data_IF_056902515023
#
_entry.id   IF_056902515023
#
_cell.length_a   1.000
_cell.length_b   1.000
_cell.length_c   1.000
_cell.angle_alpha   90.00
_cell.angle_beta   90.00
_cell.angle_gamma   90.00
#
_symmetry.space_group_name_H-M   'P 1'
#
loop_
_entity.id
_entity.type
_entity.pdbx_description
1 polymer ?
#
# COMPACT_ATOMS: atom_id res chain seq x y z
N UNK A 1 -7.28 78.70 -14.82
CA UNK A 1 -8.15 78.45 -14.22
C UNK A 1 -7.92 76.94 -13.53
N UNK A 2 -8.23 76.48 -12.58
CA UNK A 2 -7.79 77.44 -10.94
C UNK A 2 -7.16 75.93 -10.44
N UNK A 3 -6.38 76.43 -9.19
CA UNK A 3 -5.95 75.98 -8.35
C UNK A 3 -6.13 74.70 -7.52
N UNK A 4 -5.25 74.25 -6.88
CA UNK A 4 -4.78 73.39 -5.99
C UNK A 4 -4.51 74.55 -4.64
N UNK A 5 -4.38 73.70 -3.67
CA UNK A 5 -3.55 73.24 -2.49
C UNK A 5 -4.01 72.52 -1.02
N UNK A 6 -3.66 71.87 -0.77
CA UNK A 6 -2.95 70.94 0.15
C UNK A 6 -4.06 70.91 1.66
N UNK A 7 -3.61 69.86 2.14
CA UNK A 7 -3.11 69.23 3.77
C UNK A 7 -3.15 70.33 4.73
N UNK A 8 -3.16 69.82 6.14
CA UNK A 8 -1.93 68.75 6.76
C UNK A 8 -2.44 68.16 7.78
N UNK A 9 -1.34 67.16 8.18
CA UNK A 9 -1.78 66.18 9.16
C UNK A 9 -1.44 67.49 10.36
N UNK A 10 -1.40 66.18 11.69
CA UNK A 10 0.09 66.77 12.73
C UNK A 10 0.03 65.58 13.46
N UNK A 11 1.23 65.54 13.72
CA UNK A 11 2.08 64.68 14.97
C UNK A 11 1.62 63.84 16.22
N UNK A 12 2.44 62.80 16.48
CA UNK A 12 2.06 62.19 17.53
C UNK A 12 3.15 63.08 19.18
N UNK A 13 2.63 63.06 20.17
CA UNK A 13 3.80 62.73 21.18
C UNK A 13 3.43 61.86 22.14
N UNK A 14 4.56 60.86 21.99
CA UNK A 14 5.34 60.32 23.17
C UNK A 14 4.89 60.85 24.67
N UNK A 15 5.25 59.78 25.38
CA UNK A 15 4.69 58.93 26.99
C UNK A 15 4.20 58.35 27.74
N UNK A 16 4.68 57.18 28.58
CA UNK A 16 5.53 57.49 29.00
C UNK A 16 6.08 56.59 30.30
N UNK A 17 6.55 55.40 31.25
CA UNK A 17 6.99 55.66 32.54
C UNK A 17 6.27 54.64 33.21
N UNK A 18 7.00 54.02 34.02
CA UNK A 18 6.51 53.10 35.46
C UNK A 18 6.83 51.93 35.23
N UNK A 19 7.68 51.27 35.61
CA UNK A 19 8.67 50.89 36.30
C UNK A 19 8.10 50.64 37.68
N UNK A 20 8.22 49.67 38.40
CA UNK A 20 8.24 49.26 39.60
C UNK A 20 8.75 47.80 40.26
N UNK A 21 9.72 47.63 39.88
CA UNK A 21 11.29 47.60 41.01
C UNK A 21 11.53 46.36 41.65
N UNK A 22 12.55 46.03 41.04
CA UNK A 22 13.53 44.76 41.44
C UNK A 22 13.71 44.95 42.84
N UNK A 23 13.44 43.44 43.83
CA UNK A 23 14.12 43.55 45.15
C UNK A 23 15.00 42.36 45.06
N UNK A 24 16.36 42.55 45.07
CA UNK A 24 17.51 40.86 45.27
C UNK A 24 17.70 41.03 46.94
N UNK A 25 18.57 39.43 47.35
CA UNK A 25 18.21 38.25 47.27
C UNK A 25 18.04 37.79 49.27
N UNK A 26 17.64 36.78 49.05
CA UNK A 26 18.36 35.54 50.34
C UNK A 26 17.15 35.03 51.17
N UNK A 27 18.14 33.82 52.00
CA UNK A 27 18.64 32.87 51.71
C UNK A 27 18.00 31.67 51.69
N UNK A 28 18.76 30.44 50.76
CA UNK A 28 18.32 29.21 51.64
C UNK A 28 17.32 28.17 51.50
N UNK A 29 16.36 27.64 50.96
CA UNK A 29 16.31 26.33 51.13
C UNK A 29 16.33 25.07 49.98
N UNK A 30 16.85 23.89 50.60
CA UNK A 30 17.59 23.04 49.46
C UNK A 30 16.67 21.59 49.62
N UNK A 31 15.61 21.65 48.49
CA UNK A 31 15.15 20.31 48.15
C UNK A 31 15.23 20.36 46.86
N UNK A 32 16.18 19.97 45.86
CA UNK A 32 16.17 19.27 44.93
C UNK A 32 15.85 18.09 45.21
N UNK A 33 14.55 17.48 44.33
CA UNK A 33 14.12 15.95 43.94
C UNK A 33 14.61 15.58 43.07
N UNK A 34 14.87 14.70 41.71
CA UNK A 34 15.50 14.23 40.99
C UNK A 34 14.37 14.61 39.91
N UNK A 35 14.81 14.75 39.08
CA UNK A 35 14.12 15.47 37.25
C UNK A 35 13.36 13.95 36.95
N UNK A 36 11.93 13.82 37.50
CA UNK A 36 10.74 13.26 36.85
C UNK A 36 11.30 12.53 35.22
N UNK A 37 12.17 12.27 34.60
CA UNK A 37 11.82 11.95 33.67
C UNK A 37 10.11 10.96 33.16
N UNK A 38 9.21 12.11 32.91
CA UNK A 38 8.26 11.49 32.20
C UNK A 38 8.84 11.25 30.61
N UNK A 39 8.20 9.71 30.20
CA UNK A 39 8.18 9.51 28.70
C UNK A 39 7.51 10.18 28.20
N UNK A 40 7.53 11.01 26.91
CA UNK A 40 6.24 11.63 26.28
C UNK A 40 5.97 10.60 25.71
N UNK A 41 4.53 10.14 25.72
CA UNK A 41 4.18 8.88 25.06
C UNK A 41 4.41 9.23 23.48
N UNK A 42 5.15 8.27 23.68
CA UNK A 42 4.97 7.86 22.00
C UNK A 42 4.04 7.25 21.25
N UNK A 43 3.23 8.06 20.77
CA UNK A 43 1.59 7.64 19.82
C UNK A 43 1.93 6.54 19.29
N UNK A 44 1.97 5.23 20.10
CA UNK A 44 1.74 3.90 19.50
C UNK A 44 0.89 3.32 18.83
N UNK A 45 0.62 3.59 17.59
CA UNK A 45 -0.40 3.18 16.42
C UNK A 45 -0.99 1.82 16.49
N UNK A 46 -2.05 1.49 17.57
CA UNK A 46 -2.20 0.07 17.33
C UNK A 46 -2.74 -0.50 16.20
N UNK A 47 -2.73 -1.67 15.34
CA UNK A 47 -3.40 -2.28 14.85
C UNK A 47 -4.36 -2.06 15.22
N UNK A 48 -6.10 -2.47 14.35
CA UNK A 48 -7.48 -2.61 15.01
C UNK A 48 -7.86 -3.52 13.95
N UNK A 49 -9.07 -4.00 14.99
CA UNK A 49 -10.01 -4.94 13.91
C UNK A 49 -11.35 -4.21 14.24
N UNK A 50 -12.17 -4.08 13.63
CA UNK A 50 -13.56 -3.67 13.29
C UNK A 50 -14.08 -5.20 12.51
N UNK A 51 -15.75 -5.48 13.14
CA UNK A 51 -16.97 -5.81 13.12
C UNK A 51 -17.04 -5.05 11.65
N UNK A 52 -17.51 -6.27 10.77
CA UNK A 52 -18.40 -5.37 9.34
C UNK A 52 -19.17 -5.83 9.39
N UNK A 53 -20.79 -5.49 8.48
CA UNK A 53 -22.10 -6.41 8.19
C UNK A 53 -21.73 -7.61 7.45
N UNK A 54 -22.57 -8.57 8.47
CA UNK A 54 -22.99 -9.89 7.79
C UNK A 54 -21.79 -11.36 7.94
N UNK A 55 -21.04 -10.82 9.22
CA UNK A 55 -19.88 -12.37 9.51
C UNK A 55 -18.40 -11.50 8.93
N UNK A 56 -18.45 -10.00 8.46
CA UNK A 56 -16.59 -9.62 7.53
C UNK A 56 -16.31 -9.38 8.86
N UNK A 57 -14.96 -9.45 8.80
CA UNK A 57 -14.13 -8.66 9.55
C UNK A 57 -12.65 -8.04 9.05
N UNK A 58 -12.82 -6.38 9.55
CA UNK A 58 -11.79 -5.66 8.81
C UNK A 58 -10.47 -5.33 9.68
N UNK A 59 -8.80 -6.20 8.95
CA UNK A 59 -8.28 -6.05 10.06
C UNK A 59 -6.99 -4.54 9.48
N UNK A 60 -6.59 -4.41 10.04
CA UNK A 60 -5.41 -2.99 9.21
C UNK A 60 -4.17 -3.33 10.13
N UNK A 61 -3.21 -3.84 9.41
CA UNK A 61 -1.93 -4.19 10.25
C UNK A 61 -1.18 -2.76 9.82
N UNK A 62 -0.17 -1.98 10.85
CA UNK A 62 0.52 -0.65 10.93
C UNK A 62 1.57 -1.05 10.20
N UNK A 63 1.86 -1.39 9.26
CA UNK A 63 3.20 -1.48 8.40
C UNK A 63 4.50 -0.37 8.65
N UNK A 64 4.28 1.12 9.10
CA UNK A 64 5.47 1.79 8.55
C UNK A 64 6.90 1.83 9.31
N UNK A 65 6.96 0.84 10.51
CA UNK A 65 8.27 0.14 10.58
C UNK A 65 8.72 -1.35 9.89
N UNK A 66 8.18 -1.76 9.02
CA UNK A 66 8.46 -2.81 8.55
C UNK A 66 9.12 -2.46 6.77
N UNK A 67 9.10 -1.30 6.06
CA UNK A 67 9.39 -1.11 5.04
C UNK A 67 11.36 -1.15 5.58
N UNK A 68 11.89 -1.82 4.14
CA UNK A 68 13.43 -1.75 4.20
C UNK A 68 13.60 -0.17 4.28
N UNK A 69 14.22 0.16 5.33
CA UNK A 69 14.87 1.53 5.23
C UNK A 69 16.40 1.22 5.02
N UNK A 70 16.65 2.08 3.64
CA UNK A 70 18.38 2.64 3.46
C UNK A 70 19.20 2.72 4.93
N UNK A 71 18.80 2.21 5.72
CA UNK A 71 20.05 1.95 6.37
C UNK A 71 19.28 1.85 7.99
N UNK A 72 19.14 0.85 8.45
CA UNK A 72 19.32 0.61 10.34
C UNK A 72 19.95 -0.42 10.66
N UNK A 73 20.45 -0.17 11.94
CA UNK A 73 21.19 -1.44 12.69
C UNK A 73 19.67 -2.50 13.48
N UNK A 74 20.47 -3.98 13.21
CA UNK A 74 20.09 -4.53 14.65
C UNK A 74 19.67 -4.44 15.09
N UNK A 75 18.33 -4.23 15.51
CA UNK A 75 17.28 -3.68 17.19
C UNK A 75 15.99 -4.46 16.81
N UNK A 76 15.86 -5.75 17.17
CA UNK A 76 14.50 -6.46 17.20
C UNK A 76 13.56 -6.30 16.03
N UNK A 77 14.16 -7.58 15.47
CA UNK A 77 12.89 -7.69 13.93
C UNK A 77 12.18 -8.40 14.30
N UNK A 78 12.08 -9.20 15.27
CA UNK A 78 10.99 -9.96 15.88
C UNK A 78 9.88 -9.42 16.17
N UNK A 79 8.84 -9.69 15.03
CA UNK A 79 7.26 -9.03 15.51
C UNK A 79 7.36 -7.80 16.16
N UNK A 80 7.31 -6.48 15.51
CA UNK A 80 7.41 -5.60 16.24
C UNK A 80 5.91 -5.08 16.29
N UNK A 81 5.44 -4.71 17.72
CA UNK A 81 4.48 -4.21 18.24
C UNK A 81 3.59 -5.65 18.40
N UNK A 82 4.36 -6.71 18.51
CA UNK A 82 3.54 -8.23 18.41
C UNK A 82 2.13 -8.20 17.62
N UNK A 83 2.50 -7.32 16.43
CA UNK A 83 1.25 -7.61 15.40
C UNK A 83 0.93 -8.62 14.27
N UNK A 84 1.87 -9.79 14.45
CA UNK A 84 1.39 -10.71 13.47
C UNK A 84 0.72 -12.11 14.64
N UNK A 85 1.42 -11.97 15.91
CA UNK A 85 0.73 -12.57 16.99
C UNK A 85 -0.52 -12.02 17.39
N UNK A 86 -0.91 -10.79 17.32
CA UNK A 86 -2.55 -10.28 17.25
C UNK A 86 -3.11 -10.57 16.34
N UNK A 87 -2.46 -10.76 14.84
CA UNK A 87 -3.51 -10.39 13.78
C UNK A 87 -3.99 -12.76 13.40
N UNK A 88 -2.80 -13.07 14.47
CA UNK A 88 -3.25 -14.96 14.53
C UNK A 88 -4.25 -14.85 15.31
N UNK A 89 -4.40 -14.11 16.90
CA UNK A 89 -5.84 -14.21 17.07
C UNK A 89 -6.73 -13.64 16.47
N UNK A 90 -6.97 -13.06 16.27
CA UNK A 90 -8.04 -11.94 15.24
C UNK A 90 -8.70 -13.51 14.01
N UNK A 91 -7.37 -13.58 13.48
CA UNK A 91 -7.94 -14.98 12.71
C UNK A 91 -8.48 -16.29 12.80
N UNK A 92 -7.90 -16.82 14.09
CA UNK A 92 -7.98 -17.62 14.54
C UNK A 92 -9.39 -17.34 15.76
N UNK A 93 -9.88 -16.30 15.76
CA UNK A 93 -11.08 -16.18 16.59
C UNK A 93 -12.31 -15.93 15.62
N UNK A 94 -12.06 -15.55 14.63
CA UNK A 94 -13.14 -15.46 13.32
C UNK A 94 -13.09 -16.61 12.58
N UNK A 95 -12.08 -17.48 12.42
CA UNK A 95 -11.79 -18.96 12.11
C UNK A 95 -13.14 -19.67 13.27
N UNK A 96 -13.12 -19.65 14.55
CA UNK A 96 -14.07 -20.37 15.04
C UNK A 96 -15.37 -19.95 15.54
N UNK A 97 -15.63 -18.50 14.47
CA UNK A 97 -16.81 -17.61 14.64
C UNK A 97 -17.53 -18.54 13.23
N UNK A 98 -16.32 -18.81 12.35
CA UNK A 98 -16.60 -19.12 10.62
C UNK A 98 -16.81 -17.68 9.98
N UNK A 99 -16.60 -16.73 10.30
CA UNK A 99 -16.66 -15.52 9.84
C UNK A 99 -15.31 -15.08 8.96
N UNK A 100 -15.64 -14.40 7.96
CA UNK A 100 -14.84 -14.59 6.67
C UNK A 100 -13.82 -13.08 7.08
N UNK A 101 -12.82 -12.62 6.87
CA UNK A 101 -11.96 -11.76 7.04
C UNK A 101 -11.15 -10.73 5.87
N UNK A 102 -10.95 -9.31 6.18
CA UNK A 102 -10.29 -8.81 4.61
C UNK A 102 -9.22 -8.50 5.53
N UNK A 103 -8.24 -8.20 5.01
CA UNK A 103 -7.03 -7.30 5.51
C UNK A 103 -6.82 -6.35 5.00
N UNK A 104 -6.65 -5.22 5.10
CA UNK A 104 -6.22 -3.74 4.28
C UNK A 104 -4.71 -3.25 5.10
N UNK A 105 -3.81 -3.45 3.91
CA UNK A 105 -2.52 -2.55 4.58
C UNK A 105 -2.25 -1.72 3.60
N UNK A 106 -1.23 -0.98 4.05
CA UNK A 106 -0.32 0.34 2.89
C UNK A 106 0.77 -0.84 2.23
N UNK A 107 2.01 -1.30 2.87
CA UNK A 107 2.85 -1.77 2.06
C UNK A 107 3.10 -3.59 1.89
N UNK A 108 2.75 -3.62 0.44
CA UNK A 108 2.17 -5.28 0.06
C UNK A 108 3.35 -6.07 0.71
N UNK A 109 2.65 -7.29 0.93
CA UNK A 109 3.98 -8.14 1.89
C UNK A 109 5.15 -8.86 1.33
N UNK A 110 5.00 -8.60 -0.20
CA UNK A 110 5.99 -8.91 -0.72
C UNK A 110 7.40 -7.91 -0.80
N UNK A 111 7.12 -6.76 -0.42
CA UNK A 111 8.00 -5.72 -0.02
C UNK A 111 8.46 -5.52 1.21
N UNK A 112 7.99 -6.12 2.62
CA UNK A 112 8.18 -6.15 3.90
C UNK A 112 9.77 -6.81 3.69
N UNK A 113 10.23 -6.79 5.45
CA UNK A 113 11.38 -7.36 5.59
C UNK A 113 10.89 -8.89 5.60
N UNK A 114 12.23 -9.61 5.05
CA UNK A 114 12.22 -10.84 4.96
C UNK A 114 11.53 -11.95 6.12
N UNK A 115 11.96 -11.55 7.40
CA UNK A 115 11.18 -12.49 8.22
C UNK A 115 9.88 -12.32 8.57
N UNK A 116 9.60 -10.70 8.58
CA UNK A 116 8.01 -10.53 8.39
C UNK A 116 6.92 -11.11 7.25
N UNK A 117 7.43 -11.00 6.12
CA UNK A 117 7.20 -11.55 5.10
C UNK A 117 6.38 -12.72 5.12
N UNK A 118 7.91 -13.80 5.46
CA UNK A 118 7.83 -15.19 5.82
C UNK A 118 6.13 -15.81 6.52
N UNK A 119 6.68 -14.89 7.99
CA UNK A 119 5.31 -15.17 8.78
C UNK A 119 4.33 -15.04 8.25
N UNK A 120 4.07 -13.58 7.75
CA UNK A 120 2.63 -13.19 6.92
C UNK A 120 2.26 -14.17 6.28
N UNK A 121 2.92 -14.74 5.47
CA UNK A 121 2.64 -15.78 4.20
C UNK A 121 2.10 -17.02 4.51
N UNK A 122 3.11 -17.48 6.06
CA UNK A 122 2.30 -18.89 6.78
C UNK A 122 1.06 -18.58 7.21
N UNK A 123 0.74 -17.48 8.14
CA UNK A 123 -0.42 -17.08 8.59
C UNK A 123 -1.56 -16.78 7.09
N UNK A 124 -1.47 -16.41 6.27
CA UNK A 124 -2.13 -16.20 4.78
C UNK A 124 -2.46 -17.81 4.88
N UNK A 125 -1.67 -18.50 4.11
CA UNK A 125 -1.62 -20.30 3.52
C UNK A 125 -2.26 -20.79 5.11
N UNK A 126 -2.15 -20.67 6.64
CA UNK A 126 -2.68 -21.22 7.57
C UNK A 126 -4.39 -20.82 7.75
N UNK A 127 -4.39 -19.37 7.06
CA UNK A 127 -6.03 -19.29 7.26
C UNK A 127 -6.68 -18.91 6.02
N UNK A 128 -6.31 -19.72 4.67
CA UNK A 128 -6.66 -19.42 3.33
C UNK A 128 -8.13 -19.61 3.49
N UNK A 129 -9.11 -20.18 4.26
CA UNK A 129 -10.13 -20.78 4.43
C UNK A 129 -11.19 -18.78 4.95
N UNK A 130 -10.54 -18.55 5.93
CA UNK A 130 -11.47 -17.42 6.78
C UNK A 130 -10.95 -16.08 6.02
N UNK A 131 -9.74 -15.93 5.14
CA UNK A 131 -9.74 -14.87 4.29
C UNK A 131 -10.25 -14.73 3.15
N UNK A 132 -10.88 -13.54 3.03
CA UNK A 132 -12.11 -13.75 1.47
C UNK A 132 -11.21 -12.20 1.13
N UNK A 133 -10.55 -11.52 1.78
CA UNK A 133 -9.57 -10.35 0.38
C UNK A 133 -8.60 -9.86 1.19
N UNK A 134 -7.77 -9.32 0.37
CA UNK A 134 -6.08 -8.59 0.74
C UNK A 134 -6.26 -7.40 -0.12
N UNK A 135 -6.21 -6.16 0.45
CA UNK A 135 -5.98 -5.06 -0.65
C UNK A 135 -4.86 -4.40 0.44
N UNK A 136 -3.80 -3.68 -0.59
CA UNK A 136 -2.89 -3.03 -0.31
C UNK A 136 -2.72 -1.97 -1.59
N UNK A 137 -1.27 -1.15 -0.86
CA UNK A 137 -1.12 -0.14 -1.84
C UNK A 137 0.13 -0.22 -2.52
N UNK A 138 1.02 1.69 -1.73
CA UNK A 138 2.55 1.57 -1.68
C UNK A 138 3.40 1.96 -2.96
N UNK A 139 2.67 0.64 -4.24
CA UNK A 139 3.68 0.98 -5.25
C UNK A 139 2.94 1.92 -6.21
N UNK A 140 1.71 2.48 -6.11
CA UNK A 140 1.42 3.73 -6.47
C UNK A 140 0.70 2.83 -8.33
N UNK A 141 0.97 1.51 -8.51
CA UNK A 141 0.81 1.51 -9.52
C UNK A 141 -0.33 0.14 -9.69
N UNK A 142 -1.00 -0.26 -10.18
CA UNK A 142 -2.19 -1.23 -10.37
C UNK A 142 -1.51 -2.38 -10.78
N UNK A 143 -1.23 -3.52 -9.61
CA UNK A 143 -0.86 -4.85 -9.99
C UNK A 143 -1.44 -5.75 -8.91
N UNK A 144 -0.83 -7.00 -8.24
CA UNK A 144 -1.96 -7.69 -7.25
C UNK A 144 -0.30 -8.41 -6.95
N UNK A 145 -0.63 -9.44 -6.21
CA UNK A 145 0.70 -10.46 -5.52
C UNK A 145 -0.53 -11.77 -5.22
N UNK A 146 0.38 -12.81 -5.88
CA UNK A 146 -0.78 -14.30 -5.89
C UNK A 146 -0.12 -15.29 -4.38
N UNK A 147 -0.33 -15.38 -3.78
CA UNK A 147 -0.44 -16.41 -2.59
C UNK A 147 -0.59 -18.05 -3.12
N UNK A 148 0.66 -18.50 -2.32
CA UNK A 148 0.63 -20.21 -2.82
C UNK A 148 0.55 -21.21 -1.49
N UNK A 149 0.12 -22.41 -1.59
CA UNK A 149 0.77 -23.48 -0.15
C UNK A 149 2.18 -23.23 -0.10
N UNK A 150 2.41 -22.80 1.28
CA UNK A 150 4.03 -23.13 1.42
C UNK A 150 4.68 -24.21 1.65
N UNK A 151 4.35 -25.66 1.06
CA UNK A 151 4.65 -27.08 1.26
C UNK A 151 5.35 -26.97 -0.56
N UNK A 152 4.78 -26.84 -1.23
CA UNK A 152 5.06 -26.94 -2.58
C UNK A 152 5.16 -25.64 -3.29
N UNK A 153 4.67 -24.46 -2.99
CA UNK A 153 4.43 -23.12 -3.85
C UNK A 153 3.60 -23.62 -5.28
N UNK A 154 2.38 -24.00 -5.48
CA UNK A 154 2.47 -24.15 -6.35
C UNK A 154 0.57 -24.13 -6.58
N UNK A 155 -0.28 -24.43 -5.39
CA UNK A 155 -1.60 -24.56 -5.59
C UNK A 155 -1.49 -22.76 -5.01
N UNK A 156 -2.59 -21.93 -5.76
CA UNK A 156 -2.85 -20.59 -5.49
C UNK A 156 -3.94 -20.63 -4.55
N UNK A 157 -3.88 -20.07 -3.15
CA UNK A 157 -4.79 -20.33 -2.39
C UNK A 157 -5.53 -18.85 -2.07
N UNK A 158 -4.80 -17.40 -2.12
CA UNK A 158 -5.17 -16.23 -1.59
C UNK A 158 -4.40 -14.93 -2.63
N UNK A 159 -5.03 -14.12 -2.34
CA UNK A 159 -4.88 -12.99 -3.99
C UNK A 159 -4.52 -11.41 -3.26
N UNK A 160 -3.47 -10.75 -2.83
CA UNK A 160 -3.72 -9.23 -2.35
C UNK A 160 -3.59 -8.52 -3.79
N UNK A 161 -4.41 -7.63 -3.62
CA UNK A 161 -4.81 -6.51 -4.37
C UNK A 161 -4.20 -5.03 -4.31
N UNK A 162 -3.10 -4.61 -5.24
CA UNK A 162 -2.49 -3.71 -5.02
C UNK A 162 -3.31 -2.48 -5.77
N UNK A 163 -3.87 -1.39 -4.91
CA UNK A 163 -4.68 -0.19 -5.32
C UNK A 163 -3.30 0.51 -6.28
N UNK A 164 -4.12 1.04 -7.39
CA UNK A 164 -2.68 2.21 -7.40
C UNK A 164 -3.33 3.79 -7.34
N UNK A 165 -2.56 4.43 -7.09
CA UNK A 165 -2.55 5.85 -6.17
C UNK A 165 -3.56 6.91 -6.88
N UNK A 166 -4.13 7.94 -5.99
CA UNK A 166 -4.83 8.79 -6.28
C UNK A 166 -3.41 9.95 -6.54
N UNK A 167 -2.28 9.75 -6.48
CA UNK A 167 -0.99 10.92 -6.92
C UNK A 167 -0.61 10.62 -8.29
N UNK A 168 -0.30 11.41 -8.37
CA UNK A 168 0.32 11.13 -10.02
C UNK A 168 2.10 10.52 -9.64
N UNK A 169 2.55 10.65 -8.70
CA UNK A 169 4.30 10.27 -8.76
C UNK A 169 4.23 9.05 -9.12
N UNK A 170 5.27 8.61 -9.61
CA UNK A 170 5.89 9.30 -10.57
C UNK A 170 4.82 9.10 -12.02
N UNK A 171 5.02 9.98 -12.89
CA UNK A 171 4.29 10.68 -14.07
C UNK A 171 3.02 9.80 -14.58
N UNK A 172 2.14 9.45 -13.16
CA UNK A 172 1.32 8.42 -13.76
C UNK A 172 -0.12 9.43 -13.70
N UNK A 173 -1.51 8.99 -14.40
CA UNK A 173 -2.52 9.88 -13.61
C UNK A 173 -3.17 9.20 -12.73
N UNK A 174 -4.09 9.81 -11.95
CA UNK A 174 -4.76 10.03 -10.87
C UNK A 174 -5.14 8.71 -11.14
N UNK A 175 -5.34 8.16 -10.35
CA UNK A 175 -6.38 6.80 -10.07
C UNK A 175 -7.12 6.24 -8.97
N UNK A 176 -8.51 5.81 -8.58
CA UNK A 176 -9.00 5.04 -7.56
C UNK A 176 -9.42 3.68 -8.06
N UNK A 177 -9.71 2.83 -7.21
CA UNK A 177 -10.23 1.49 -7.52
C UNK A 177 -11.77 1.37 -6.76
N UNK A 178 -12.64 0.60 -7.46
CA UNK A 178 -14.21 0.24 -6.78
C UNK A 178 -13.64 -2.03 -6.73
N UNK A 179 -14.36 -2.26 -5.88
CA UNK A 179 -14.42 -3.43 -5.55
C UNK A 179 -15.54 -3.87 -5.44
N UNK A 180 -16.17 -5.14 -6.34
CA UNK A 180 -17.43 -5.50 -6.18
C UNK A 180 -17.39 -6.87 -5.16
N UNK A 181 -17.73 -6.87 -4.27
CA UNK A 181 -17.23 -7.70 -3.21
C UNK A 181 -18.98 -8.91 -3.12
N UNK A 182 -18.40 -10.05 -2.86
CA UNK A 182 -20.37 -10.83 -2.32
C UNK A 182 -20.93 -10.14 -1.06
N UNK A 183 -22.12 -10.13 -1.62
CA UNK A 183 -23.51 -9.31 -0.62
C UNK A 183 -22.78 -9.70 0.61
N UNK A 184 -24.22 -9.29 1.42
CA UNK A 184 -24.21 -8.77 2.93
C UNK A 184 -25.77 -10.16 2.68
N UNK A 185 -25.12 -11.46 3.42
CA UNK A 185 -26.27 -12.23 3.46
C UNK A 185 -25.78 -13.28 4.25
N UNK A 186 -26.55 -14.54 5.11
CA UNK A 186 -26.15 -15.80 5.71
C UNK A 186 -25.01 -16.53 4.24
N UNK A 187 -23.81 -16.92 4.96
CA UNK A 187 -23.09 -17.60 3.95
C UNK A 187 -22.70 -17.04 2.98
N UNK A 188 -22.67 -15.64 2.68
CA UNK A 188 -21.90 -14.98 2.05
C UNK A 188 -20.24 -15.19 2.00
N UNK A 189 -19.68 -15.26 0.65
CA UNK A 189 -17.99 -15.58 0.84
C UNK A 189 -17.60 -14.36 1.28
N UNK A 190 -18.11 -13.06 1.21
CA UNK A 190 -17.30 -11.93 1.06
C UNK A 190 -16.22 -11.81 0.09
N UNK A 191 -15.97 -12.42 -1.00
CA UNK A 191 -14.67 -12.93 -1.71
C UNK A 191 -15.32 -11.38 -2.84
N UNK A 192 -13.87 -10.99 -3.09
CA UNK A 192 -13.96 -10.46 -4.33
C UNK A 192 -14.13 -10.99 -5.93
N UNK A 193 -15.66 -10.40 -5.98
CA UNK A 193 -15.70 -10.65 -7.56
C UNK A 193 -15.61 -10.20 -8.58
N UNK A 194 -15.46 -8.61 -8.74
CA UNK A 194 -14.73 -7.94 -9.64
C UNK A 194 -14.48 -6.75 -9.34
N UNK A 195 -13.19 -6.04 -9.87
CA UNK A 195 -12.79 -4.70 -10.02
C UNK A 195 -12.68 -3.53 -10.76
N UNK A 196 -12.64 -2.78 -10.93
CA UNK A 196 -12.82 -1.68 -11.14
C UNK A 196 -12.06 -0.52 -11.16
N UNK A 197 -11.31 -0.22 -12.20
CA UNK A 197 -10.41 1.34 -11.82
C UNK A 197 -10.72 2.38 -12.76
N UNK A 198 -10.87 3.53 -12.08
CA UNK A 198 -10.82 5.04 -12.75
C UNK A 198 -9.90 6.02 -12.41
N UNK A 199 -9.88 6.69 -13.84
CA UNK A 199 -8.58 7.59 -13.72
C UNK A 199 -9.20 8.91 -14.33
N UNK A 200 -8.28 10.15 -14.09
CA UNK A 200 -8.26 11.65 -14.66
C UNK A 200 -7.23 11.64 -15.29
N UNK A 201 -7.95 11.51 -16.88
CA UNK A 201 -6.56 12.16 -17.71
C UNK A 201 -6.09 13.33 -17.44
N UNK A 202 -4.64 13.37 -16.93
CA UNK A 202 -4.66 14.88 -16.91
C UNK A 202 -4.07 15.81 -18.25
N UNK A 203 -4.44 15.18 -19.62
CA UNK A 203 -3.43 15.21 -21.04
C UNK A 203 -4.93 15.90 -21.36
N UNK A 204 -6.03 15.56 -20.65
CA UNK A 204 -7.15 16.28 -21.02
C UNK A 204 -7.58 16.76 -20.08
N UNK A 205 -7.62 16.96 -19.09
CA UNK A 205 -8.24 18.30 -17.80
C UNK A 205 -6.85 19.14 -17.40
N UNK A 206 -6.14 19.15 -18.12
CA UNK A 206 -4.90 20.34 -17.80
C UNK A 206 -5.09 21.16 -19.54
N UNK A 207 -6.15 20.75 -20.55
CA UNK A 207 -6.27 21.52 -21.98
C UNK A 207 -7.06 23.19 -21.05
N UNK A 208 -6.75 24.25 -21.69
CA UNK A 208 -7.32 25.53 -21.12
C UNK A 208 -8.98 25.24 -21.37
N UNK A 209 -9.52 25.60 -20.16
CA UNK A 209 -11.20 25.53 -19.81
C UNK A 209 -12.06 23.92 -20.15
N UNK A 210 -10.94 23.39 -20.00
CA UNK A 210 -11.46 21.87 -19.39
C UNK A 210 -11.56 22.01 -18.26
N UNK A 211 -12.94 20.93 -18.18
CA UNK A 211 -13.11 20.71 -16.80
C UNK A 211 -12.62 18.79 -16.42
N UNK A 212 -12.19 18.58 -15.29
CA UNK A 212 -11.59 17.37 -14.51
C UNK A 212 -12.37 16.45 -14.85
N UNK A 213 -12.56 15.42 -15.76
CA UNK A 213 -13.93 14.13 -15.45
C UNK A 213 -12.78 12.86 -14.81
N UNK A 214 -13.17 12.28 -14.49
CA UNK A 214 -13.13 11.00 -13.69
C UNK A 214 -13.88 10.01 -14.45
N UNK A 215 -13.05 9.16 -15.24
CA UNK A 215 -14.01 8.06 -16.49
C UNK A 215 -13.28 6.81 -15.61
N UNK A 216 -13.96 5.57 -16.07
CA UNK A 216 -13.86 3.99 -15.83
C UNK A 216 -12.52 4.00 -17.22
N UNK A 217 -11.29 3.15 -16.39
CA UNK A 217 -10.53 3.05 -17.39
C UNK A 217 -10.51 1.70 -17.49
N UNK A 218 -10.64 0.65 -16.80
CA UNK A 218 -11.26 -0.78 -17.16
C UNK A 218 -11.80 -1.60 -16.44
N UNK A 219 -12.44 -3.09 -16.38
CA UNK A 219 -12.97 -3.77 -15.71
C UNK A 219 -11.96 -5.08 -15.81
N UNK A 220 -11.83 -5.70 -14.40
CA UNK A 220 -10.80 -6.53 -14.41
C UNK A 220 -11.64 -7.99 -15.46
N UNK A 221 -12.54 -8.29 -14.98
CA UNK A 221 -12.86 -9.63 -15.61
C UNK A 221 -13.62 -9.45 -17.18
N UNK A 222 -14.13 -8.27 -17.39
CA UNK A 222 -14.37 -7.93 -18.81
C UNK A 222 -12.61 -7.83 -20.00
N UNK A 223 -12.20 -6.95 -19.23
CA UNK A 223 -10.59 -6.69 -19.97
C UNK A 223 -9.72 -8.08 -20.19
N UNK A 224 -9.77 -8.92 -19.29
CA UNK A 224 -8.69 -10.01 -19.18
C UNK A 224 -9.67 -10.98 -19.43
N UNK A 225 -10.64 -11.31 -19.82
CA UNK A 225 -11.74 -12.62 -20.00
C UNK A 225 -11.67 -13.45 -18.88
N UNK A 226 -11.92 -12.89 -17.41
CA UNK A 226 -11.67 -13.73 -15.81
C UNK A 226 -13.20 -14.41 -16.02
N UNK A 227 -12.88 -15.67 -15.79
CA UNK A 227 -13.99 -16.00 -14.94
C UNK A 227 -14.97 -15.23 -13.83
N UNK A 228 -13.84 -15.06 -13.27
CA UNK A 228 -14.73 -14.55 -11.40
C UNK A 228 -13.02 -13.97 -11.00
N UNK A 229 -12.65 -13.40 -10.19
CA UNK A 229 -10.96 -12.76 -9.30
C UNK A 229 -10.76 -13.84 -8.22
N UNK A 230 -10.59 -14.86 -8.49
CA UNK A 230 -10.42 -15.77 -7.59
C UNK A 230 -8.66 -16.17 -7.80
N UNK A 231 -7.87 -16.67 -6.80
CA UNK A 231 -6.37 -16.87 -6.82
C UNK A 231 -5.83 -17.57 -8.19
N UNK A 232 -6.81 -18.22 -7.99
CA UNK A 232 -6.30 -18.95 -9.74
C UNK A 232 -6.28 -18.71 -10.95
N UNK A 233 -7.15 -18.04 -10.98
CA UNK A 233 -7.65 -16.81 -12.13
C UNK A 233 -6.29 -15.97 -12.53
N UNK A 234 -6.10 -15.31 -11.08
CA UNK A 234 -4.91 -14.66 -11.21
C UNK A 234 -3.37 -15.45 -11.48
N UNK A 235 -3.46 -16.17 -11.01
CA UNK A 235 -2.33 -16.99 -11.49
C UNK A 235 -2.14 -17.67 -13.29
N UNK A 236 -3.47 -17.70 -13.27
CA UNK A 236 -3.65 -18.57 -14.88
C UNK A 236 -3.54 -16.99 -16.08
N UNK A 237 -3.91 -16.06 -15.21
CA UNK A 237 -3.40 -14.99 -16.32
C UNK A 237 -1.65 -14.28 -15.83
N UNK A 238 -1.18 -14.65 -15.09
CA UNK A 238 0.01 -14.41 -15.35
C UNK A 238 1.23 -15.19 -16.08
N UNK A 239 0.50 -16.60 -16.06
CA UNK A 239 1.12 -17.50 -17.11
C UNK A 239 0.52 -17.28 -18.69
N UNK A 240 -0.70 -16.74 -18.69
CA UNK A 240 -1.50 -16.20 -20.11
C UNK A 240 -0.58 -15.20 -20.79
N UNK A 241 0.15 -13.83 -20.07
CA UNK A 241 0.52 -12.88 -20.30
C UNK A 241 2.10 -13.62 -20.47
N UNK A 242 2.55 -14.25 -20.12
CA UNK A 242 3.94 -14.93 -20.47
C UNK A 242 3.69 -14.91 -22.06
N UNK A 243 3.18 -15.57 -22.44
CA UNK A 243 2.35 -16.82 -23.97
C UNK A 243 2.37 -15.21 -24.98
N UNK A 244 1.53 -14.66 -24.74
CA UNK A 244 0.29 -13.93 -25.27
C UNK A 244 1.09 -12.24 -24.50
N UNK A 245 1.89 -11.74 -25.74
CA UNK A 245 2.49 -10.25 -25.96
C UNK A 245 1.43 -9.68 -25.56
N UNK A 246 0.43 -9.26 -26.75
CA UNK A 246 -1.07 -8.19 -26.51
C UNK A 246 -1.61 -8.37 -25.37
N UNK A 247 -2.31 -9.04 -24.75
CA UNK A 247 -2.45 -9.40 -23.26
C UNK A 247 -1.34 -8.72 -22.31
N UNK A 248 -0.24 -8.95 -22.59
CA UNK A 248 1.03 -8.69 -21.35
C UNK A 248 0.81 -6.68 -21.55
N UNK A 249 0.83 -6.64 -22.79
CA UNK A 249 1.14 -4.86 -23.33
C UNK A 249 -0.44 -4.15 -22.75
N UNK A 250 -1.48 -5.22 -22.95
CA UNK A 250 -2.69 -4.52 -22.55
C UNK A 250 -2.70 -4.12 -20.67
N UNK A 251 -1.98 -5.61 -19.65
CA UNK A 251 -1.81 -5.24 -18.61
C UNK A 251 -0.81 -4.30 -17.95
N UNK A 252 0.49 -3.94 -19.00
CA UNK A 252 1.35 -3.00 -18.60
C UNK A 252 0.84 -1.57 -18.84
N UNK A 253 -0.24 -1.19 -20.26
CA UNK A 253 -0.63 -0.21 -19.55
C UNK A 253 -1.50 0.44 -19.05
N UNK A 254 -2.90 -0.66 -18.44
CA UNK A 254 -3.25 -0.75 -17.06
C UNK A 254 -2.43 -0.07 -15.60
N UNK A 255 -1.41 -1.15 -16.01
CA UNK A 255 -0.39 -0.81 -14.74
C UNK A 255 -0.46 0.40 -14.39
N UNK A 256 0.42 1.35 -15.30
CA UNK A 256 0.54 2.61 -15.45
C UNK A 256 -0.81 3.90 -15.49
N UNK A 257 -2.31 3.09 -15.13
CA UNK A 257 -3.32 4.06 -15.01
C UNK A 257 -3.58 4.77 -16.67
N UNK A 258 -2.71 4.09 -17.55
CA UNK A 258 -3.81 4.32 -18.78
C UNK A 258 -2.47 5.51 -19.52
N UNK A 259 -1.04 5.40 -18.71
CA UNK A 259 0.18 6.63 -19.03
C UNK A 259 1.37 5.73 -18.99
N UNK A 260 1.42 4.60 -19.87
CA UNK A 260 2.88 3.74 -19.86
C UNK A 260 4.28 4.74 -19.94
N UNK A 261 5.49 4.49 -19.75
CA UNK A 261 6.72 5.05 -20.08
C UNK A 261 6.46 4.67 -21.48
N UNK A 262 7.33 5.67 -22.42
CA UNK A 262 8.21 5.56 -23.61
C UNK A 262 8.51 4.99 -24.13
N UNK A 263 9.83 4.03 -23.29
CA UNK A 263 10.24 3.18 -23.38
C UNK A 263 9.71 1.74 -23.38
N UNK A 264 9.42 0.53 -24.66
CA UNK A 264 8.75 -0.43 -24.06
C UNK A 264 9.66 -1.43 -23.34
N UNK A 265 8.61 -1.42 -22.86
CA UNK A 265 8.92 -3.21 -21.94
C UNK A 265 8.95 -4.49 -22.52
N UNK A 266 9.93 -4.64 -23.25
CA UNK A 266 10.79 -5.62 -23.44
C UNK A 266 10.51 -6.77 -22.77
N UNK A 267 11.19 -8.10 -23.21
CA UNK A 267 11.30 -9.29 -22.49
C UNK A 267 11.93 -9.80 -21.18
N UNK A 268 13.20 -8.70 -20.76
CA UNK A 268 13.49 -9.27 -19.48
C UNK A 268 12.10 -8.28 -18.47
N UNK A 269 11.91 -7.01 -19.09
CA UNK A 269 11.23 -5.88 -17.86
C UNK A 269 9.59 -6.74 -17.74
N UNK A 270 8.88 -7.61 -19.01
CA UNK A 270 7.92 -8.39 -18.46
C UNK A 270 7.85 -8.89 -17.94
N UNK A 271 9.22 -10.12 -18.02
CA UNK A 271 9.48 -11.60 -17.11
C UNK A 271 9.93 -10.76 -15.34
N UNK A 272 10.37 -9.90 -15.26
CA UNK A 272 10.48 -9.09 -14.04
C UNK A 272 9.18 -8.87 -13.21
N UNK A 273 8.22 -8.02 -14.32
CA UNK A 273 6.51 -7.45 -13.78
C UNK A 273 6.05 -8.84 -13.55
N UNK A 274 6.15 -10.02 -14.26
CA UNK A 274 5.08 -11.17 -14.39
C UNK A 274 5.67 -12.29 -12.69
N UNK A 275 7.16 -12.16 -12.31
CA UNK A 275 7.52 -12.25 -11.30
C UNK A 275 7.23 -11.70 -9.88
N UNK A 276 6.63 -10.25 -10.11
CA UNK A 276 6.20 -9.83 -8.90
C UNK A 276 5.37 -10.15 -8.33
N UNK A 277 4.10 -10.51 -9.71
CA UNK A 277 2.80 -10.59 -9.50
C UNK A 277 2.88 -11.76 -8.87
N UNK A 278 3.40 -12.70 -9.04
CA UNK A 278 3.50 -14.11 -7.94
C UNK A 278 4.13 -14.24 -6.80
N UNK A 279 4.98 -12.80 -6.50
CA UNK A 279 6.14 -12.61 -5.01
C UNK A 279 6.03 -12.12 -4.07
N UNK A 280 4.65 -12.94 -3.41
CA UNK A 280 3.87 -12.31 -1.98
C UNK A 280 4.73 -12.40 -1.17
N UNK A 281 5.51 -13.18 -1.39
CA UNK A 281 6.86 -13.58 0.10
C UNK A 281 8.30 -12.90 -0.22
N UNK A 282 9.06 -12.35 0.18
CA UNK A 282 10.17 -11.56 0.07
C UNK A 282 11.55 -12.56 -0.05
N UNK A 283 12.31 -12.55 -1.18
CA UNK A 283 13.29 -13.01 -1.14
C UNK A 283 13.47 -14.54 -1.75
N UNK A 284 12.17 -14.52 -2.27
CA UNK A 284 11.63 -15.97 -2.47
C UNK A 284 11.69 -16.70 -4.10
N UNK A 285 13.22 -16.68 -4.58
CA UNK A 285 12.92 -16.93 -5.82
C UNK A 285 12.27 -18.19 -6.63
N UNK A 286 12.28 -19.09 -5.64
CA UNK A 286 11.45 -20.33 -5.87
C UNK A 286 10.29 -20.09 -6.70
N UNK A 287 9.20 -18.27 -6.31
CA UNK A 287 8.13 -18.54 -6.76
C UNK A 287 8.06 -18.14 -8.06
N UNK A 288 9.02 -17.72 -8.96
CA UNK A 288 9.10 -17.35 -10.68
C UNK A 288 9.88 -18.44 -11.32
N UNK A 289 10.30 -19.88 -10.77
CA UNK A 289 11.30 -21.00 -11.52
C UNK A 289 10.27 -20.96 -12.54
N UNK A 290 9.24 -21.44 -12.75
CA UNK A 290 7.78 -21.44 -13.92
C UNK A 290 8.52 -20.70 -15.19
N UNK A 291 8.37 -18.97 -14.41
CA UNK A 291 8.61 -18.00 -15.83
C UNK A 291 9.94 -17.77 -16.15
N UNK A 292 11.15 -18.09 -15.47
CA UNK A 292 12.27 -18.24 -15.64
C UNK A 292 13.12 -19.34 -16.06
N UNK A 293 12.68 -20.34 -16.27
CA UNK A 293 12.48 -21.70 -16.78
C UNK A 293 14.05 -21.75 -17.56
N UNK A 294 13.85 -20.99 -18.97
CA UNK A 294 14.09 -20.84 -20.17
C UNK A 294 15.24 -19.54 -20.28
N UNK A 295 15.67 -18.82 -19.72
CA UNK A 295 15.97 -17.63 -18.89
C UNK A 295 17.41 -17.67 -18.97
N UNK A 296 18.71 -17.15 -19.58
CA UNK A 296 19.81 -17.56 -18.81
C UNK A 296 20.42 -16.88 -17.21
N UNK A 297 21.22 -17.23 -17.21
CA UNK A 297 21.35 -16.97 -15.66
C UNK A 297 21.83 -15.56 -15.40
N UNK A 298 22.37 -14.95 -16.69
CA UNK A 298 22.73 -13.70 -16.94
C UNK A 298 21.59 -12.64 -16.91
N UNK A 299 20.52 -13.36 -17.80
CA UNK A 299 19.27 -12.48 -17.77
C UNK A 299 18.58 -12.12 -16.06
N UNK A 300 18.25 -13.21 -15.70
CA UNK A 300 18.20 -13.34 -14.16
C UNK A 300 18.67 -12.17 -13.35
N UNK A 301 19.83 -12.12 -13.43
CA UNK A 301 20.74 -11.15 -13.01
C UNK A 301 20.36 -9.74 -12.81
N UNK A 302 20.16 -9.41 -14.51
CA UNK A 302 19.14 -7.96 -14.90
C UNK A 302 17.89 -7.95 -14.31
N UNK A 303 17.10 -8.67 -14.30
CA UNK A 303 16.07 -9.17 -13.84
C UNK A 303 15.49 -8.65 -12.64
N UNK A 304 16.14 -8.53 -11.40
CA UNK A 304 15.94 -8.03 -10.25
C UNK A 304 15.91 -6.82 -10.38
N UNK A 305 14.64 -5.75 -9.87
CA UNK A 305 14.39 -4.77 -9.67
C UNK A 305 15.65 -4.02 -8.94
N UNK A 306 16.47 -3.16 -9.33
CA UNK A 306 16.96 -2.31 -8.82
C UNK A 306 15.96 -1.68 -8.17
N UNK A 307 15.29 -1.27 -6.46
CA UNK A 307 14.80 -0.61 -6.38
C UNK A 307 14.95 1.18 -6.92
N UNK A 308 13.94 1.22 -7.23
CA UNK A 308 13.90 3.02 -7.89
C UNK A 308 14.20 3.64 -6.44
N UNK A 309 14.42 2.98 -4.78
CA UNK A 309 14.86 3.84 -3.99
C UNK A 309 16.14 2.37 -3.64
N UNK A 310 17.10 2.83 -4.30
CA UNK A 310 18.60 2.24 -3.64
C UNK A 310 19.39 3.93 -4.16
#
# INVERSE_FOLDING_TARGET
MGHIPRSPQPEAPVDGAGIGSARLPSPLDSRRGPPTSHPRPFLQFRPRSAPAPGNLWVVEPHLPSLQRPVHCHRLWTADPAGQLQWLVGELQAAEDRGDKVHIIGHIPPGHCLKTWSWNYYRIVARYENTLAGQFFGHTHVDEFEVFYDEETLSRPLSVAFLAPSATTYISLNPGYRVYQIDGNYPGSSHVVLDHETYILNLRQANQPGATPHWHLLYRARETYGMPNALPATWHDLVYRMRGDTQLFQTFWFLYHKGHPPSEPCGTPCRLATLCAQLSARSDSPALCRHLLSNVSASEVRSLRPRPPLC
#
